data_IF_133036858596
#
_entry.id   IF_133036858596
#
_cell.length_a   1.000
_cell.length_b   1.000
_cell.length_c   1.000
_cell.angle_alpha   90.00
_cell.angle_beta   90.00
_cell.angle_gamma   90.00
#
_symmetry.space_group_name_H-M   'P 1'
#
loop_
_entity.id
_entity.type
_entity.pdbx_description
1 polymer ?
#
# COMPACT_ATOMS: atom_id res chain seq x y z
N UNK A 1 9.64 -23.23 12.90
CA UNK A 1 9.85 -22.47 12.59
C UNK A 1 11.23 -22.18 12.41
N UNK A 2 11.65 -21.21 10.87
CA UNK A 2 12.82 -20.35 10.90
C UNK A 2 13.38 -20.07 12.15
N UNK A 3 14.47 -20.02 13.09
CA UNK A 3 14.70 -19.13 14.31
C UNK A 3 15.79 -18.31 13.44
N UNK A 4 14.76 -16.74 14.18
CA UNK A 4 15.74 -15.77 13.14
C UNK A 4 16.86 -15.74 13.09
N UNK A 5 17.89 -15.57 12.47
CA UNK A 5 19.45 -15.38 12.37
C UNK A 5 19.46 -13.74 12.65
N UNK A 6 19.06 -13.39 11.71
CA UNK A 6 19.15 -11.89 12.05
C UNK A 6 18.45 -10.97 13.02
N UNK A 7 18.19 -10.02 14.35
CA UNK A 7 17.66 -9.72 14.89
C UNK A 7 16.32 -8.85 14.29
N UNK A 8 16.86 -8.49 13.48
CA UNK A 8 15.81 -7.15 12.77
C UNK A 8 14.90 -7.85 11.91
N UNK A 9 13.44 -7.61 11.55
CA UNK A 9 12.47 -8.00 11.45
C UNK A 9 11.66 -6.66 11.07
N UNK A 10 10.85 -6.53 10.34
CA UNK A 10 9.18 -6.26 10.25
C UNK A 10 8.23 -7.18 10.88
N UNK A 11 7.42 -6.28 11.54
CA UNK A 11 6.38 -6.75 12.73
C UNK A 11 4.67 -6.47 11.97
N UNK A 12 4.07 -6.98 11.51
CA UNK A 12 2.87 -7.00 10.91
C UNK A 12 1.59 -7.56 12.38
N UNK A 13 0.98 -6.75 12.96
CA UNK A 13 -0.01 -6.78 13.30
C UNK A 13 -1.49 -7.04 13.06
N UNK A 14 -1.85 -8.20 12.61
CA UNK A 14 -2.49 -8.76 12.00
C UNK A 14 -4.41 -8.34 12.69
N UNK A 15 -4.04 -8.55 13.98
CA UNK A 15 -5.20 -8.01 14.70
C UNK A 15 -6.24 -6.56 14.70
N UNK A 16 -4.53 -5.68 14.78
CA UNK A 16 -4.99 -4.56 14.25
C UNK A 16 -5.43 -4.25 13.17
N UNK A 17 -4.95 -5.11 12.02
CA UNK A 17 -5.26 -4.65 10.99
C UNK A 17 -7.08 -5.47 10.74
N UNK A 18 -7.14 -6.22 11.11
CA UNK A 18 -8.52 -7.29 11.29
C UNK A 18 -9.56 -5.95 11.51
N UNK A 19 -8.85 -5.80 12.92
CA UNK A 19 -10.00 -4.40 13.45
C UNK A 19 -9.85 -3.02 12.86
N UNK A 20 -8.71 -2.27 11.91
CA UNK A 20 -8.74 -1.66 11.13
C UNK A 20 -10.16 -1.74 9.99
N UNK A 21 -9.86 -2.86 8.81
CA UNK A 21 -10.85 -3.21 8.25
C UNK A 21 -11.94 -3.27 8.52
N UNK A 22 -12.45 -3.84 9.77
CA UNK A 22 -14.40 -3.83 10.41
C UNK A 22 -14.01 -2.41 10.69
N UNK A 23 -14.14 -1.72 11.32
CA UNK A 23 -13.77 -0.75 11.58
C UNK A 23 -14.54 0.36 10.40
N UNK A 24 -13.27 0.29 9.14
CA UNK A 24 -13.40 1.35 7.88
C UNK A 24 -14.90 0.30 7.10
N UNK A 25 -15.29 -0.57 7.18
CA UNK A 25 -16.45 -1.21 6.52
C UNK A 25 -18.16 -0.80 7.68
N UNK A 26 -17.68 -0.62 8.56
CA UNK A 26 -18.83 0.00 9.49
C UNK A 26 -19.14 1.33 9.03
N UNK A 27 -17.75 2.01 9.46
CA UNK A 27 -18.10 3.51 8.16
C UNK A 27 -18.77 3.72 7.30
N UNK A 28 -18.44 2.81 6.14
CA UNK A 28 -18.53 2.69 4.59
C UNK A 28 -19.50 1.60 4.55
N UNK A 29 -20.25 1.67 5.42
CA UNK A 29 -21.73 0.31 5.53
C UNK A 29 -22.41 0.71 4.14
N UNK A 30 -22.54 1.72 3.80
CA UNK A 30 -23.41 1.74 2.70
C UNK A 30 -23.07 1.68 1.18
N UNK A 31 -21.37 1.32 0.88
CA UNK A 31 -21.15 1.26 0.07
C UNK A 31 -21.44 -0.84 0.11
N UNK A 32 -21.36 -1.29 -1.11
CA UNK A 32 -22.08 -2.39 -1.60
C UNK A 32 -20.64 -3.68 -1.26
N UNK A 33 -19.50 -3.07 -2.58
CA UNK A 33 -18.19 -3.50 -3.01
C UNK A 33 -17.19 -2.71 -1.95
N UNK A 34 -16.78 -3.16 -1.44
CA UNK A 34 -15.43 -3.07 -0.22
C UNK A 34 -14.04 -3.93 -1.13
N UNK A 35 -13.41 -2.77 -1.66
CA UNK A 35 -12.13 -3.26 -2.56
C UNK A 35 -11.00 -3.54 -1.68
N UNK A 36 -10.46 -4.73 -1.42
CA UNK A 36 -8.82 -4.56 -0.76
C UNK A 36 -7.99 -4.46 -1.85
N UNK A 37 -7.34 -3.65 -1.99
CA UNK A 37 -5.98 -2.80 -2.25
C UNK A 37 -4.82 -3.60 -2.31
N UNK A 38 -4.49 -4.81 -2.50
CA UNK A 38 -3.43 -5.58 -1.90
C UNK A 38 -2.32 -5.75 -2.50
N UNK A 39 -1.88 -4.92 -3.75
CA UNK A 39 -0.60 -4.51 -4.50
C UNK A 39 0.77 -4.33 -3.91
N UNK A 40 1.69 -4.84 -4.22
CA UNK A 40 3.26 -4.86 -3.63
C UNK A 40 3.50 -5.54 -2.33
N UNK A 41 2.52 -6.73 -2.75
CA UNK A 41 2.83 -7.49 -1.46
C UNK A 41 1.86 -7.04 -0.51
N UNK A 42 0.58 -6.81 -0.64
CA UNK A 42 -0.08 -5.51 0.82
C UNK A 42 0.33 -4.41 0.83
N UNK A 43 0.84 -3.75 0.63
CA UNK A 43 1.79 -2.77 0.44
C UNK A 43 3.22 -3.51 1.75
N UNK A 44 3.48 -4.58 1.15
CA UNK A 44 4.90 -5.05 1.89
C UNK A 44 4.57 -5.51 3.50
N UNK A 45 2.69 -5.58 3.79
CA UNK A 45 2.20 -6.52 4.47
C UNK A 45 2.07 -7.69 4.62
N UNK A 46 2.50 -8.55 3.17
CA UNK A 46 2.51 -9.65 2.64
C UNK A 46 1.70 -10.59 2.47
N UNK A 47 1.64 -11.38 1.52
CA UNK A 47 0.27 -12.04 1.27
C UNK A 47 -0.57 -12.74 2.18
N UNK A 48 0.32 -13.09 2.78
CA UNK A 48 -0.56 -13.16 4.67
C UNK A 48 -1.59 -12.46 4.88
N UNK A 49 -1.28 -11.53 4.86
CA UNK A 49 -2.50 -10.68 5.62
C UNK A 49 -3.77 -10.86 4.90
N UNK A 50 -3.45 -11.32 3.78
CA UNK A 50 -4.87 -11.44 2.46
C UNK A 50 -6.08 -12.22 3.64
N UNK A 51 -5.77 -13.54 4.03
CA UNK A 51 -6.64 -13.73 4.47
C UNK A 51 -7.35 -13.03 5.61
N UNK A 52 -6.56 -12.55 6.90
CA UNK A 52 -7.32 -11.27 7.84
C UNK A 52 -8.26 -10.53 7.21
N UNK A 53 -7.44 -9.88 5.94
CA UNK A 53 -8.73 -8.68 5.03
C UNK A 53 -9.82 -9.65 4.72
N UNK A 54 -9.70 -11.04 4.23
CA UNK A 54 -11.12 -11.12 3.88
C UNK A 54 -12.24 -11.54 5.18
N UNK A 55 -11.44 -11.94 5.55
CA UNK A 55 -12.26 -12.15 6.94
C UNK A 55 -12.68 -10.82 7.87
N UNK A 56 -12.20 -10.05 7.84
CA UNK A 56 -12.76 -8.64 8.30
C UNK A 56 -13.96 -8.53 7.32
N UNK A 57 -14.49 -8.58 6.11
CA UNK A 57 -15.53 -8.38 5.42
C UNK A 57 -15.16 -7.65 4.04
N UNK A 58 -13.66 -7.33 3.90
CA UNK A 58 -13.56 -7.27 2.46
C UNK A 58 -13.93 -8.18 1.10
N UNK A 59 -14.42 -7.81 0.48
CA UNK A 59 -15.69 -8.77 -0.09
C UNK A 59 -14.93 -9.25 -1.74
N UNK A 60 -13.76 -7.88 -2.62
CA UNK A 60 -13.10 -7.88 -3.48
C UNK A 60 -11.77 -7.53 -3.26
N UNK A 61 -11.01 -8.12 -4.37
CA UNK A 61 -9.79 -7.76 -4.41
C UNK A 61 -8.74 -7.08 -5.13
N UNK A 62 -8.06 -5.88 -4.99
CA UNK A 62 -7.35 -5.02 -6.00
C UNK A 62 -6.09 -5.19 -6.03
N UNK A 63 -5.26 -5.68 -7.61
CA UNK A 63 -4.11 -5.76 -7.59
C UNK A 63 -3.38 -5.07 -8.58
N UNK A 64 -2.16 -4.81 -9.01
CA UNK A 64 -1.90 -3.83 -10.03
C UNK A 64 -1.08 -4.94 -11.26
N UNK A 65 -0.79 -6.24 -11.28
CA UNK A 65 -0.58 -7.33 -12.10
C UNK A 65 -0.86 -8.32 -12.03
N UNK A 66 -0.91 -9.03 -13.24
CA UNK A 66 -1.17 -10.57 -13.20
C UNK A 66 -0.27 -11.47 -12.53
N UNK A 67 0.88 -11.33 -11.88
CA UNK A 67 1.66 -12.41 -11.37
C UNK A 67 1.14 -11.99 -9.78
N UNK A 68 0.82 -10.77 -9.28
CA UNK A 68 0.16 -10.92 -8.22
C UNK A 68 -1.36 -11.59 -7.67
N UNK A 69 -2.23 -11.03 -8.99
CA UNK A 69 -3.39 -12.00 -9.07
C UNK A 69 -2.97 -13.31 -9.11
N UNK A 70 -2.14 -14.03 -9.81
CA UNK A 70 -2.20 -15.05 -9.77
C UNK A 70 -1.36 -15.99 -8.49
N UNK A 71 -0.39 -15.29 -7.64
CA UNK A 71 -0.10 -15.27 -6.55
C UNK A 71 -1.58 -15.63 -5.40
N UNK A 72 -2.12 -14.54 -5.50
CA UNK A 72 -3.22 -14.55 -4.73
C UNK A 72 -4.11 -15.84 -4.29
N UNK A 73 -4.71 -15.78 -6.40
CA UNK A 73 -5.88 -16.97 -6.60
C UNK A 73 -5.12 -18.32 -5.69
N UNK A 74 -3.59 -18.57 -5.41
CA UNK A 74 -3.51 -20.15 -4.93
C UNK A 74 -4.06 -20.22 -3.49
N UNK A 75 -4.50 -18.99 -3.06
CA UNK A 75 -5.27 -18.48 -1.70
C UNK A 75 -6.01 -18.60 -1.38
N UNK A 76 -7.31 -18.02 -2.52
CA UNK A 76 -8.37 -17.39 -2.19
C UNK A 76 -8.87 -17.43 -3.95
N UNK A 77 -10.34 -18.40 -3.68
CA UNK A 77 -11.35 -17.97 -4.73
C UNK A 77 -11.90 -16.87 -5.05
N UNK A 78 -12.06 -15.26 -4.05
CA UNK A 78 -12.16 -14.33 -4.02
C UNK A 78 -12.43 -13.47 -5.13
N UNK A 79 -13.23 -12.48 -6.10
CA UNK A 79 -13.08 -11.70 -7.18
C UNK A 79 -11.81 -10.83 -7.01
N UNK A 80 -10.97 -11.00 -8.03
CA UNK A 80 -9.58 -10.09 -8.16
C UNK A 80 -9.68 -9.24 -9.32
N UNK A 81 -9.73 -8.13 -9.29
CA UNK A 81 -9.46 -7.23 -10.43
C UNK A 81 -8.12 -6.64 -10.63
N UNK A 82 -7.40 -6.60 -11.52
CA UNK A 82 -5.97 -6.16 -11.96
C UNK A 82 -6.38 -4.70 -12.65
N UNK A 83 -5.63 -3.76 -11.44
CA UNK A 83 -5.69 -1.97 -11.95
C UNK A 83 -5.53 -1.66 -12.96
N UNK A 84 -4.19 -2.23 -13.88
CA UNK A 84 -3.67 -2.15 -15.16
C UNK A 84 -3.67 -3.04 -16.22
N UNK A 85 -4.41 -2.34 -17.27
CA UNK A 85 -3.77 -3.54 -18.73
C UNK A 85 -2.66 -4.27 -18.65
N UNK A 86 -3.00 -5.53 -18.78
CA UNK A 86 -1.97 -6.12 -19.02
C UNK A 86 -1.44 -7.30 -20.55
N UNK A 87 -0.49 -7.52 -20.57
CA UNK A 87 -0.13 -8.05 -21.85
C UNK A 87 -1.21 -8.88 -22.33
N UNK A 88 -1.18 -8.68 -23.73
CA UNK A 88 -2.52 -9.67 -24.64
C UNK A 88 -2.07 -10.88 -24.64
N UNK A 89 -1.12 -11.24 -24.85
CA UNK A 89 -0.37 -12.68 -24.98
C UNK A 89 -0.94 -13.38 -23.30
N UNK A 90 -1.07 -12.51 -22.30
CA UNK A 90 -1.73 -13.24 -20.83
C UNK A 90 -3.03 -12.99 -20.91
N UNK A 91 -4.07 -12.94 -21.60
CA UNK A 91 -5.23 -12.91 -21.56
C UNK A 91 -6.32 -13.84 -21.40
N UNK A 92 -5.40 -14.90 -21.84
CA UNK A 92 -6.04 -15.96 -21.37
C UNK A 92 -5.75 -16.70 -20.72
N UNK A 93 -4.63 -16.42 -19.81
CA UNK A 93 -4.15 -17.15 -18.65
C UNK A 93 -5.09 -16.17 -17.38
N UNK A 94 -4.92 -15.44 -17.33
CA UNK A 94 -6.22 -14.33 -16.56
C UNK A 94 -7.62 -14.90 -16.22
N UNK A 95 -7.81 -15.15 -17.92
CA UNK A 95 -9.46 -15.62 -18.09
C UNK A 95 -9.57 -17.03 -17.51
N UNK A 96 -8.65 -17.96 -17.56
CA UNK A 96 -8.26 -19.71 -16.96
C UNK A 96 -8.18 -19.54 -15.48
N UNK A 97 -8.22 -18.07 -14.61
CA UNK A 97 -7.96 -17.75 -13.80
C UNK A 97 -9.15 -17.60 -12.73
N UNK A 98 -10.13 -16.81 -13.65
CA UNK A 98 -10.91 -15.99 -13.15
C UNK A 98 -10.56 -14.66 -12.52
N UNK A 99 -9.45 -14.02 -13.21
CA UNK A 99 -9.07 -12.68 -12.80
C UNK A 99 -9.62 -11.69 -13.82
N UNK A 100 -10.82 -10.76 -13.04
CA UNK A 100 -11.26 -8.91 -13.77
C UNK A 100 -10.53 -8.53 -14.23
N UNK A 101 -9.96 -7.58 -15.10
CA UNK A 101 -9.15 -7.16 -16.46
C UNK A 101 -10.03 -5.76 -16.38
N UNK A 102 -8.67 -4.63 -16.07
CA UNK A 102 -8.92 -3.74 -16.26
C UNK A 102 -8.87 -3.31 -17.89
N UNK A 103 -9.58 -2.99 -18.70
CA UNK A 103 -9.59 -1.96 -19.68
C UNK A 103 -9.56 -0.48 -19.67
N UNK A 104 -8.68 0.11 -20.54
CA UNK A 104 -8.73 1.42 -20.38
C UNK A 104 -8.16 2.22 -21.49
N UNK A 105 -8.27 2.22 -23.01
CA UNK A 105 -8.03 2.37 -23.89
C UNK A 105 -8.85 1.49 -25.60
N UNK A 106 -9.69 2.02 -26.40
CA UNK A 106 -10.28 1.44 -27.52
C UNK A 106 -9.49 0.36 -28.37
N UNK A 107 -8.37 0.58 -27.77
CA UNK A 107 -7.23 -0.27 -28.68
C UNK A 107 -7.13 -1.36 -28.06
N UNK A 108 -7.14 -1.09 -26.52
CA UNK A 108 -6.65 -2.28 -25.85
C UNK A 108 -7.84 -3.45 -25.79
N UNK A 109 -9.09 -2.82 -25.74
CA UNK A 109 -10.27 -3.21 -25.86
C UNK A 109 -10.62 -4.01 -27.09
N UNK A 110 -10.13 -3.68 -28.37
CA UNK A 110 -10.52 -4.16 -30.01
C UNK A 110 -9.55 -5.43 -29.81
N UNK A 111 -7.97 -5.33 -29.40
CA UNK A 111 -7.67 -6.44 -29.21
C UNK A 111 -7.98 -7.55 -28.32
N UNK A 112 -9.06 -7.91 -27.42
CA UNK A 112 -9.57 -8.68 -26.26
C UNK A 112 -11.59 -8.72 -27.19
N UNK A 113 -12.22 -8.40 -27.67
CA UNK A 113 -13.23 -8.29 -27.69
C UNK A 113 -13.90 -9.72 -28.22
N UNK A 114 -12.92 -10.48 -28.75
CA UNK A 114 -13.17 -11.92 -29.38
C UNK A 114 -13.03 -12.82 -27.91
N UNK A 115 -12.53 -12.42 -26.73
CA UNK A 115 -12.70 -13.06 -25.42
C UNK A 115 -13.68 -13.14 -24.71
N UNK A 116 -14.26 -14.24 -24.15
CA UNK A 116 -14.83 -14.49 -23.27
C UNK A 116 -14.29 -14.32 -21.77
N UNK A 117 -14.29 -12.65 -21.50
CA UNK A 117 -13.79 -12.27 -19.99
C UNK A 117 -14.49 -11.38 -19.55
N UNK A 118 -14.38 -10.76 -17.70
CA UNK A 118 -14.98 -10.11 -17.21
C UNK A 118 -14.32 -9.17 -16.99
N UNK A 119 -14.85 -7.53 -17.09
CA UNK A 119 -13.80 -6.83 -17.35
C UNK A 119 -14.76 -5.34 -16.07
N UNK A 120 -13.23 -4.21 -15.91
CA UNK A 120 -14.28 -2.96 -15.71
C UNK A 120 -13.47 -2.02 -16.58
N UNK A 121 -14.33 -1.04 -16.54
CA UNK A 121 -13.85 0.56 -17.75
C UNK A 121 -13.63 1.33 -17.10
N UNK A 122 -12.16 1.70 -17.24
CA UNK A 122 -11.67 2.60 -16.41
C UNK A 122 -11.63 3.76 -17.08
N UNK A 123 -12.17 4.97 -16.62
CA UNK A 123 -12.32 6.40 -17.16
C UNK A 123 -11.69 6.67 -16.29
N UNK A 124 -10.70 8.11 -17.21
CA UNK A 124 -10.13 9.35 -17.20
C UNK A 124 -10.88 10.30 -16.97
N UNK A 125 -10.98 10.66 -15.34
CA UNK A 125 -11.36 11.85 -14.90
C UNK A 125 -10.57 13.49 -14.27
N UNK A 126 -9.10 13.40 -15.00
CA UNK A 126 -8.04 14.70 -14.80
C UNK A 126 -6.85 13.61 -14.40
N UNK A 127 -6.77 12.51 -13.95
CA UNK A 127 -5.37 11.75 -13.45
C UNK A 127 -4.64 11.44 -14.53
N UNK A 128 -4.78 11.01 -15.69
CA UNK A 128 -3.87 11.42 -16.67
C UNK A 128 -3.24 10.33 -17.49
N UNK A 129 -3.32 8.94 -16.22
CA UNK A 129 -2.53 8.28 -16.08
C UNK A 129 -3.11 6.50 -16.81
N UNK A 130 -4.52 6.54 -16.57
CA UNK A 130 -5.18 5.56 -17.62
C UNK A 130 -6.75 5.89 -17.63
N UNK A 131 -7.51 5.58 -18.63
CA UNK A 131 -8.51 4.99 -18.72
C UNK A 131 -8.73 6.21 -19.80
N UNK A 132 -10.62 6.24 -20.56
CA UNK A 132 -11.62 6.57 -21.58
C UNK A 132 -11.26 8.11 -21.21
N UNK A 133 -11.34 9.45 -22.90
CA UNK A 133 -11.15 10.63 -21.55
C UNK A 133 -12.27 11.49 -21.96
N UNK A 134 -13.16 10.78 -22.87
CA UNK A 134 -14.62 11.75 -23.44
C UNK A 134 -15.52 11.04 -23.29
N UNK A 135 -16.78 11.31 -23.61
CA UNK A 135 -18.17 11.00 -23.52
C UNK A 135 -17.75 9.69 -25.36
N UNK A 136 -17.45 10.40 -26.26
CA UNK A 136 -17.21 9.72 -27.48
C UNK A 136 -16.41 8.21 -27.40
N UNK A 137 -15.34 8.10 -26.57
CA UNK A 137 -14.92 7.06 -26.26
C UNK A 137 -15.30 5.96 -25.49
N UNK A 138 -15.69 6.61 -24.61
CA UNK A 138 -17.15 6.00 -23.79
C UNK A 138 -18.44 4.89 -24.77
N UNK A 139 -18.84 5.83 -25.38
CA UNK A 139 -19.85 5.18 -26.49
C UNK A 139 -19.46 4.13 -27.21
N UNK A 140 -18.36 4.48 -28.06
CA UNK A 140 -18.01 3.60 -28.55
C UNK A 140 -17.69 1.79 -27.79
N UNK A 141 -16.54 2.56 -26.92
CA UNK A 141 -16.36 1.05 -25.79
C UNK A 141 -17.35 0.77 -25.56
N UNK A 142 -18.56 1.04 -24.84
CA UNK A 142 -19.38 0.59 -24.42
C UNK A 142 -20.35 -0.22 -25.95
N UNK A 143 -20.62 0.43 -26.77
CA UNK A 143 -20.86 -0.89 -28.23
C UNK A 143 -20.14 -1.58 -28.58
N UNK A 144 -18.69 -1.74 -28.40
CA UNK A 144 -17.86 -2.73 -28.65
C UNK A 144 -18.16 -4.06 -27.75
N UNK A 145 -18.58 -3.84 -26.69
CA UNK A 145 -18.47 -4.33 -25.12
C UNK A 145 -20.18 -4.96 -25.57
N UNK A 146 -21.28 -4.45 -25.88
CA UNK A 146 -22.40 -5.13 -26.14
C UNK A 146 -22.68 -6.16 -26.98
N UNK A 147 -21.79 -5.46 -28.05
CA UNK A 147 -21.42 -6.87 -29.37
C UNK A 147 -20.41 -7.50 -29.35
N UNK A 148 -19.86 -8.04 -27.74
CA UNK A 148 -18.72 -8.98 -28.11
C UNK A 148 -19.49 -9.64 -26.78
N UNK A 149 -18.27 -10.98 -26.34
CA UNK A 149 -18.65 -11.57 -25.40
C UNK A 149 -18.11 -11.40 -24.10
N UNK A 150 -17.49 -10.58 -23.89
CA UNK A 150 -16.96 -9.49 -22.58
C UNK A 150 -18.46 -9.22 -21.77
N UNK A 151 -18.03 -9.22 -20.45
CA UNK A 151 -18.97 -8.84 -19.24
C UNK A 151 -18.36 -7.66 -18.42
N UNK A 152 -19.23 -6.44 -19.00
CA UNK A 152 -19.05 -5.36 -18.02
C UNK A 152 -19.45 -5.30 -16.63
N UNK A 153 -18.63 -5.73 -15.73
CA UNK A 153 -18.93 -6.05 -14.62
C UNK A 153 -18.93 -4.81 -13.68
N UNK A 154 -17.65 -3.67 -13.90
CA UNK A 154 -17.57 -2.27 -13.84
C UNK A 154 -16.83 -1.30 -13.97
N UNK A 155 -17.33 0.08 -13.82
CA UNK A 155 -16.85 1.58 -14.57
C UNK A 155 -16.31 1.99 -13.18
N UNK A 156 -15.39 2.40 -13.24
CA UNK A 156 -14.44 3.43 -12.57
C UNK A 156 -14.02 4.57 -12.74
N UNK A 157 -13.30 5.29 -11.61
CA UNK A 157 -12.13 6.35 -12.09
C UNK A 157 -11.58 6.32 -11.08
N UNK A 158 -10.28 7.45 -10.33
CA UNK A 158 -9.86 7.53 -9.11
C UNK A 158 -9.39 8.91 -8.81
N UNK A 159 -9.87 9.34 -7.90
CA UNK A 159 -9.63 10.66 -7.96
C UNK A 159 -8.40 11.41 -7.28
N UNK A 160 -7.65 12.13 -7.89
CA UNK A 160 -6.11 12.36 -8.05
C UNK A 160 -5.67 13.39 -6.49
N UNK A 161 -6.69 14.01 -6.13
CA UNK A 161 -6.77 14.59 -4.76
C UNK A 161 -8.25 14.99 -4.49
N UNK A 162 -8.48 13.83 -3.71
CA UNK A 162 -9.82 13.74 -2.75
C UNK A 162 -9.65 14.70 -1.46
N UNK A 163 -8.67 15.31 -1.18
CA UNK A 163 -8.60 16.46 0.34
C UNK A 163 -8.71 17.95 -0.38
N UNK A 164 -9.11 18.27 -1.84
CA UNK A 164 -9.60 19.12 -2.37
C UNK A 164 -11.06 19.06 -2.80
N UNK A 165 -12.27 19.29 -2.52
CA UNK A 165 -13.14 19.33 -2.67
C UNK A 165 -13.78 20.01 -4.23
N UNK A 166 -13.31 20.83 -4.39
CA UNK A 166 -14.18 21.64 -6.19
C UNK A 166 -13.39 19.94 -6.79
N UNK A 167 -12.00 19.86 -6.59
CA UNK A 167 -10.92 18.90 -7.73
C UNK A 167 -11.92 17.73 -7.73
N UNK A 168 -12.79 17.07 -6.41
CA UNK A 168 -12.74 15.67 -6.16
C UNK A 168 -14.61 16.20 -6.71
N UNK A 169 -15.32 17.37 -6.67
CA UNK A 169 -16.46 17.43 -7.46
C UNK A 169 -16.67 17.11 -8.74
N UNK A 170 -15.43 18.16 -9.50
CA UNK A 170 -15.29 17.98 -10.36
C UNK A 170 -14.92 16.98 -12.09
N UNK A 171 -14.32 15.71 -10.78
CA UNK A 171 -14.00 14.88 -11.24
C UNK A 171 -15.29 13.70 -11.22
N UNK A 172 -15.89 13.56 -9.83
CA UNK A 172 -17.54 13.23 -10.30
C UNK A 172 -18.62 13.59 -11.74
N UNK A 173 -18.43 15.15 -11.42
CA UNK A 173 -19.19 15.74 -12.99
C UNK A 173 -18.72 15.17 -13.91
N UNK A 174 -17.25 15.25 -14.15
CA UNK A 174 -17.10 14.92 -15.40
C UNK A 174 -16.80 13.07 -15.51
N UNK A 175 -16.95 12.44 -14.83
CA UNK A 175 -17.50 11.23 -14.63
C UNK A 175 -18.96 10.44 -15.01
N UNK A 176 -19.73 11.36 -14.79
CA UNK A 176 -21.48 11.08 -14.85
C UNK A 176 -21.77 11.53 -16.26
N UNK A 177 -21.01 13.10 -17.01
CA UNK A 177 -20.51 13.67 -18.04
C UNK A 177 -20.62 12.66 -18.92
N UNK A 178 -19.40 11.80 -18.83
CA UNK A 178 -18.76 10.86 -20.39
C UNK A 178 -19.42 9.70 -19.71
N UNK A 179 -20.12 9.17 -18.75
CA UNK A 179 -20.70 7.69 -18.97
C UNK A 179 -22.43 8.19 -19.08
N UNK A 180 -22.98 9.63 -19.32
CA UNK A 180 -24.15 9.90 -20.12
C UNK A 180 -25.17 9.12 -20.70
N UNK A 181 -24.52 8.33 -20.98
CA UNK A 181 -25.55 7.57 -22.20
C UNK A 181 -25.92 6.24 -22.00
N UNK A 182 -25.55 6.26 -20.86
CA UNK A 182 -26.13 4.78 -19.98
C UNK A 182 -26.63 4.93 -18.93
N UNK A 183 -27.95 3.94 -17.93
CA UNK A 183 -28.10 4.52 -16.67
C UNK A 183 -27.03 3.21 -16.37
N UNK A 184 -26.54 3.99 -15.47
CA UNK A 184 -24.98 3.54 -14.70
C UNK A 184 -25.83 2.56 -13.63
N UNK A 185 -26.79 2.10 -12.82
CA UNK A 185 -27.43 1.33 -12.10
C UNK A 185 -27.53 -0.18 -13.23
N UNK A 186 -27.67 -0.09 -14.18
CA UNK A 186 -27.41 -1.31 -15.27
C UNK A 186 -25.97 -1.74 -15.08
N UNK A 187 -25.25 -1.40 -14.14
CA UNK A 187 -23.79 -1.97 -14.04
C UNK A 187 -23.53 -2.24 -12.87
N UNK A 188 -23.20 -3.53 -12.46
CA UNK A 188 -23.25 -4.12 -11.14
C UNK A 188 -22.14 -3.21 -10.15
N UNK A 189 -21.18 -2.83 -11.02
CA UNK A 189 -19.91 -2.12 -9.80
C UNK A 189 -19.74 -0.78 -10.65
N UNK A 190 -19.89 0.08 -9.50
CA UNK A 190 -19.31 1.42 -9.76
C UNK A 190 -18.48 1.67 -8.88
N UNK A 191 -17.03 1.91 -8.92
CA UNK A 191 -16.31 2.18 -8.01
C UNK A 191 -15.50 3.62 -8.00
N UNK A 192 -15.44 4.72 -7.50
CA UNK A 192 -14.59 6.15 -7.70
C UNK A 192 -13.75 5.91 -6.49
N UNK A 193 -14.04 6.33 -5.39
CA UNK A 193 -13.38 6.46 -4.13
C UNK A 193 -12.35 5.60 -3.54
N UNK A 194 -11.17 5.67 -3.36
CA UNK A 194 -10.31 5.96 -2.54
C UNK A 194 -10.77 5.57 -0.87
N UNK A 195 -9.38 5.34 -0.02
CA UNK A 195 -9.05 5.72 0.98
C UNK A 195 -9.52 7.09 1.31
N UNK A 196 -9.31 8.37 1.01
CA UNK A 196 -9.42 10.07 1.61
C UNK A 196 -11.03 9.99 1.05
N UNK A 197 -11.18 9.61 -0.52
CA UNK A 197 -12.32 10.07 -0.85
C UNK A 197 -13.72 9.39 -0.23
N UNK A 198 -14.06 8.00 0.41
CA UNK A 198 -15.04 7.28 1.06
C UNK A 198 -14.69 8.06 2.33
N UNK A 199 -13.57 8.58 2.90
CA UNK A 199 -14.08 9.58 4.34
C UNK A 199 -14.48 10.59 4.10
N UNK A 200 -13.80 11.84 3.61
CA UNK A 200 -13.51 13.02 3.53
C UNK A 200 -15.20 13.24 2.95
N UNK A 201 -15.75 12.19 1.87
CA UNK A 201 -17.17 12.74 1.15
C UNK A 201 -18.14 11.81 1.34
N UNK A 202 -19.77 12.27 1.27
CA UNK A 202 -20.36 11.23 1.68
C UNK A 202 -20.72 10.09 -0.14
N UNK A 203 -21.12 9.19 0.42
CA UNK A 203 -21.06 8.20 -1.00
C UNK A 203 -22.15 8.76 -1.73
N UNK A 204 -22.02 8.75 -2.86
CA UNK A 204 -23.00 9.46 -4.32
C UNK A 204 -23.58 7.99 -4.48
N UNK A 205 -24.55 8.28 -4.90
CA UNK A 205 -26.13 7.48 -5.09
C UNK A 205 -25.28 6.29 -6.14
N UNK A 206 -24.77 6.99 -7.34
CA UNK A 206 -24.94 6.11 -8.61
C UNK A 206 -23.25 5.05 -7.90
N UNK A 207 -23.04 5.27 -7.31
CA UNK A 207 -21.22 4.35 -6.42
C UNK A 207 -22.04 3.61 -5.26
N UNK A 208 -21.50 2.01 -5.95
CA UNK A 208 -21.79 1.38 -5.26
C UNK A 208 -20.58 0.52 -4.30
N UNK A 209 -19.33 1.45 -4.88
CA UNK A 209 -17.65 0.45 -4.59
C UNK A 209 -16.84 1.87 -4.22
N UNK A 210 -16.40 0.68 -3.02
CA UNK A 210 -15.06 1.90 -2.75
C UNK A 210 -13.68 1.19 -2.44
N UNK A 211 -12.45 1.66 -2.27
CA UNK A 211 -11.36 0.62 -2.41
C UNK A 211 -10.21 1.23 -1.42
N UNK A 212 -10.28 0.62 -0.18
CA UNK A 212 -9.57 0.43 0.76
C UNK A 212 -7.91 0.27 0.25
N UNK A 213 -7.10 1.24 0.95
CA UNK A 213 -6.18 1.02 0.60
C UNK A 213 -5.12 0.90 1.89
N UNK A 214 -3.74 2.09 1.64
CA UNK A 214 -3.44 2.59 3.28
C UNK A 214 -4.03 2.21 4.25
N UNK A 215 -5.10 3.25 4.25
CA UNK A 215 -5.97 3.26 4.82
C UNK A 215 -6.08 2.06 5.99
N UNK A 216 -6.15 0.16 5.49
CA UNK A 216 -6.40 -0.71 6.16
C UNK A 216 -5.36 -1.05 7.49
N UNK A 217 -4.23 -0.41 6.69
CA UNK A 217 -2.59 -0.29 7.85
C UNK A 217 -2.81 0.67 8.42
N UNK A 218 -4.17 1.96 9.10
CA UNK A 218 -4.32 2.97 9.88
C UNK A 218 -3.64 3.97 10.03
N UNK A 219 -3.46 4.59 8.61
CA UNK A 219 -3.70 5.67 7.92
C UNK A 219 -4.69 6.45 8.03
N UNK A 220 -5.10 7.39 8.51
CA UNK A 220 -5.88 8.02 8.65
C UNK A 220 -6.06 8.39 10.52
N UNK A 221 -6.88 9.51 9.88
CA UNK A 221 -7.04 10.95 11.52
C UNK A 221 -8.46 10.92 11.89
N UNK A 222 -9.14 10.87 10.65
CA UNK A 222 -10.59 10.71 11.18
C UNK A 222 -11.13 10.08 11.90
N UNK A 223 -10.54 8.40 11.28
CA UNK A 223 -11.10 7.06 11.93
C UNK A 223 -10.14 6.66 13.35
N UNK A 224 -10.46 6.12 14.65
CA UNK A 224 -9.23 5.37 15.57
C UNK A 224 -8.90 4.19 14.94
N UNK A 225 -7.75 4.11 14.13
CA UNK A 225 -7.41 3.23 13.75
C UNK A 225 -5.92 2.95 14.17
N UNK A 226 -5.95 1.83 14.74
CA UNK A 226 -4.32 0.84 15.18
C UNK A 226 -3.52 0.58 13.67
N UNK A 227 -2.06 0.83 14.53
CA UNK A 227 -1.18 0.63 13.89
C UNK A 227 -0.74 -0.90 13.46
N UNK A 228 -0.34 -1.32 12.24
CA UNK A 228 -0.19 -2.94 11.75
C UNK A 228 1.19 -2.72 11.18
N UNK A 229 2.37 -2.08 11.12
CA UNK A 229 3.55 -1.98 10.96
C UNK A 229 4.02 -1.29 11.77
N UNK A 230 5.11 -2.01 11.82
CA UNK A 230 6.63 -1.57 12.55
C UNK A 230 7.88 -2.36 11.77
N UNK A 231 9.08 -1.91 12.15
CA UNK A 231 10.37 -2.50 11.86
C UNK A 231 11.24 -2.30 12.89
N UNK A 232 11.66 -3.56 14.03
CA UNK A 232 11.96 -3.66 15.10
C UNK A 232 13.68 -4.34 14.60
N UNK A 233 15.07 -3.80 15.44
CA UNK A 233 15.88 -4.42 15.54
C UNK A 233 16.87 -4.39 16.88
N UNK A 234 18.05 -4.62 16.76
CA UNK A 234 18.52 -4.87 17.92
C UNK A 234 20.15 -4.29 18.02
N UNK A 235 20.66 -3.34 19.47
CA UNK A 235 22.28 -3.09 19.21
C UNK A 235 23.05 -4.36 19.45
N UNK A 236 23.75 -4.52 18.53
CA UNK A 236 24.31 -5.52 18.22
C UNK A 236 25.64 -5.45 18.51
N UNK A 237 26.56 -4.40 18.86
CA UNK A 237 27.71 -3.78 19.32
C UNK A 237 27.85 -1.91 19.48
N UNK A 238 28.66 -1.91 20.42
CA UNK A 238 28.87 -0.61 20.70
C UNK A 238 30.70 -0.26 21.05
N UNK A 239 30.71 0.94 20.28
CA UNK A 239 32.36 1.46 19.85
C UNK A 239 32.20 2.60 21.10
N UNK A 240 33.08 2.90 21.34
CA UNK A 240 33.48 4.17 22.23
C UNK A 240 34.73 4.75 21.05
N UNK A 241 34.18 5.72 20.66
CA UNK A 241 35.25 6.80 20.02
C UNK A 241 35.44 7.90 20.72
N UNK A 242 36.95 8.29 20.52
CA UNK A 242 37.46 9.54 21.41
C UNK A 242 37.25 10.42 20.48
N UNK A 243 37.19 12.05 21.06
CA UNK A 243 37.38 13.23 20.45
C UNK A 243 38.83 12.97 19.30
N UNK A 244 37.83 13.43 18.26
CA UNK A 244 38.49 13.89 17.19
C UNK A 244 38.57 12.03 16.22
N UNK A 245 37.73 11.25 16.75
CA UNK A 245 37.98 10.20 15.78
C UNK A 245 36.50 9.95 14.72
N UNK A 246 37.02 9.32 13.38
CA UNK A 246 35.77 9.45 12.31
C UNK A 246 34.65 8.07 12.37
N UNK A 247 33.99 7.67 11.57
CA UNK A 247 33.41 7.03 12.11
C UNK A 247 32.21 6.41 10.36
N UNK A 248 32.35 5.50 9.78
CA UNK A 248 32.09 4.50 8.80
C UNK A 248 32.87 5.48 7.45
N UNK A 249 32.19 4.53 6.26
CA UNK A 249 32.70 5.44 5.27
C UNK A 249 32.90 6.76 5.00
N UNK A 250 34.24 7.18 4.61
CA UNK A 250 34.53 8.39 4.38
C UNK A 250 34.39 9.48 5.61
N UNK A 251 34.60 8.71 6.73
CA UNK A 251 34.35 9.36 7.47
C UNK A 251 33.52 10.83 8.27
N UNK A 252 32.32 10.46 7.53
CA UNK A 252 31.50 11.86 7.64
C UNK A 252 30.97 12.37 8.90
N UNK A 253 31.03 11.97 9.81
CA UNK A 253 30.63 11.35 10.99
C UNK A 253 32.11 11.67 12.09
N UNK A 254 32.60 13.06 12.90
CA UNK A 254 33.26 12.97 13.73
C UNK A 254 33.08 13.74 15.21
N UNK A 255 34.02 12.63 15.83
CA UNK A 255 33.37 12.61 17.60
C UNK A 255 33.72 14.22 17.94
N UNK A 256 32.74 14.66 17.98
CA UNK A 256 33.27 16.24 19.04
C UNK A 256 33.71 16.10 20.24
N UNK A 257 33.59 15.42 21.24
CA UNK A 257 33.73 14.42 22.51
C UNK A 257 33.70 12.77 22.25
N UNK A 258 34.48 12.58 23.87
CA UNK A 258 34.32 10.99 23.79
C UNK A 258 32.70 10.41 23.83
N UNK A 259 32.49 9.73 22.81
CA UNK A 259 30.65 9.34 22.15
C UNK A 259 31.30 7.84 22.33
N UNK A 260 29.86 7.27 22.93
CA UNK A 260 29.54 6.30 22.51
C UNK A 260 28.48 5.83 21.22
N UNK A 261 28.99 4.75 20.39
CA UNK A 261 28.34 4.05 19.34
C UNK A 261 27.44 3.14 19.23
N UNK A 262 26.03 2.92 19.11
CA UNK A 262 25.32 1.38 18.83
C UNK A 262 25.42 1.51 17.26
N UNK A 263 25.57 0.16 16.84
CA UNK A 263 25.46 -0.64 15.97
C UNK A 263 24.18 -1.19 15.79
N UNK A 264 23.78 -1.13 14.73
CA UNK A 264 22.53 -1.34 14.43
C UNK A 264 22.54 -2.79 13.01
N UNK A 265 22.02 -3.93 13.10
CA UNK A 265 22.34 -4.55 11.73
C UNK A 265 21.03 -4.17 10.47
N UNK A 266 20.57 -2.75 10.07
CA UNK A 266 20.04 -2.81 9.05
C UNK A 266 20.87 -1.77 8.68
N UNK A 267 20.32 -1.47 6.97
CA UNK A 267 21.19 -0.72 6.33
C UNK A 267 20.42 -0.24 5.14
N UNK A 268 21.17 0.36 3.11
CA UNK A 268 20.51 0.50 2.49
C UNK A 268 20.13 -0.53 1.88
N UNK A 269 20.42 -2.14 1.65
CA UNK A 269 20.31 -3.04 1.10
C UNK A 269 18.85 -3.10 1.58
N UNK A 270 18.35 -3.37 2.88
CA UNK A 270 17.22 -3.29 3.25
C UNK A 270 16.34 -1.98 3.14
N UNK A 271 16.18 -1.15 2.92
CA UNK A 271 15.34 -0.37 2.12
C UNK A 271 15.88 0.83 3.66
N UNK A 272 16.66 1.06 4.08
CA UNK A 272 16.71 2.38 4.96
C UNK A 272 17.80 3.10 3.88
N UNK A 273 17.45 3.67 3.26
CA UNK A 273 18.03 4.53 2.12
C UNK A 273 19.29 5.36 2.64
N UNK A 274 20.09 6.02 2.12
CA UNK A 274 21.38 6.77 2.38
C UNK A 274 20.67 8.37 3.69
N UNK A 275 19.97 9.00 2.80
CA UNK A 275 19.08 9.84 3.20
C UNK A 275 18.25 9.76 4.86
N UNK A 276 18.20 8.32 5.15
CA UNK A 276 18.01 8.07 6.31
C UNK A 276 18.97 8.89 7.99
N UNK A 277 19.88 9.06 6.93
CA UNK A 277 21.12 9.77 8.05
C UNK A 277 20.59 10.77 8.39
N UNK A 278 20.91 11.21 10.01
CA UNK A 278 20.04 12.56 11.17
C UNK A 278 18.94 12.09 11.69
N UNK A 279 17.90 11.54 11.01
CA UNK A 279 16.69 10.97 11.66
C UNK A 279 16.79 10.28 13.16
N UNK A 280 16.01 9.87 13.82
CA UNK A 280 16.32 9.34 14.88
C UNK A 280 15.51 7.89 15.08
N UNK A 281 16.00 7.07 15.54
CA UNK A 281 15.44 6.19 15.98
C UNK A 281 15.15 5.78 17.23
N UNK A 282 14.03 4.60 17.91
CA UNK A 282 13.60 5.17 19.58
C UNK A 282 14.66 3.76 20.00
N UNK A 283 14.84 3.60 20.72
CA UNK A 283 16.06 2.57 21.50
C UNK A 283 15.31 2.98 23.35
N UNK A 284 14.99 1.70 23.78
CA UNK A 284 14.16 1.84 25.26
C UNK A 284 13.30 3.03 25.39
N UNK A 285 12.09 3.71 24.38
CA UNK A 285 11.57 4.45 24.20
C UNK A 285 11.90 6.21 24.23
N UNK A 286 13.25 5.95 24.15
CA UNK A 286 14.42 7.31 24.04
C UNK A 286 14.50 7.29 22.30
N UNK A 287 14.69 8.64 21.96
CA UNK A 287 15.28 8.89 20.75
C UNK A 287 16.89 9.04 20.70
N UNK A 288 17.48 8.68 19.76
CA UNK A 288 18.48 8.49 19.43
C UNK A 288 18.97 8.51 17.94
N UNK A 289 19.96 9.68 17.72
CA UNK A 289 20.03 9.60 16.04
C UNK A 289 20.91 9.01 15.66
N UNK A 290 20.55 8.59 14.09
CA UNK A 290 21.50 7.92 13.48
C UNK A 290 22.40 9.30 12.40
N UNK A 291 23.78 8.72 13.35
CA UNK A 291 25.21 8.92 12.71
C UNK A 291 26.01 8.33 11.25
N UNK A 292 27.21 9.63 10.51
CA UNK A 292 27.63 8.97 10.02
C UNK A 292 27.05 8.32 8.67
N UNK A 293 27.48 7.65 7.85
CA UNK A 293 26.87 7.33 6.54
C UNK A 293 26.32 5.66 6.58
N UNK A 294 25.25 5.47 6.14
CA UNK A 294 24.50 4.36 6.09
C UNK A 294 25.37 3.04 5.52
N UNK A 295 25.66 2.22 5.97
CA UNK A 295 25.97 1.07 5.28
C UNK A 295 25.08 0.27 4.56
N UNK A 296 25.82 -0.61 3.69
CA UNK A 296 24.97 -1.54 3.18
C UNK A 296 24.04 -2.50 4.36
N UNK A 297 24.54 -2.79 4.87
CA UNK A 297 23.96 -3.80 5.91
C UNK A 297 23.72 -3.39 7.42
N UNK A 298 23.99 -2.20 8.02
CA UNK A 298 24.40 -1.80 9.11
C UNK A 298 23.96 -0.16 8.82
N UNK A 299 23.50 0.41 10.47
CA UNK A 299 23.66 1.78 10.63
C UNK A 299 24.30 2.14 12.14
N UNK A 300 24.91 2.96 12.29
CA UNK A 300 25.32 3.53 13.74
C UNK A 300 23.96 4.84 14.49
N UNK A 301 24.35 5.12 15.48
CA UNK A 301 23.28 5.73 16.29
C UNK A 301 24.09 6.26 17.36
N UNK A 302 24.34 7.55 17.93
CA UNK A 302 24.81 8.10 18.71
C UNK A 302 24.02 8.01 20.30
N UNK A 303 24.54 6.75 21.02
CA UNK A 303 24.01 6.60 22.13
C UNK A 303 24.50 6.63 23.85
N UNK A 304 23.80 7.00 24.73
CA UNK A 304 24.52 7.34 26.19
C UNK A 304 24.87 6.13 26.56
N UNK A 305 25.45 6.13 28.19
CA UNK A 305 25.97 4.55 28.71
C UNK A 305 24.67 3.87 29.42
N UNK A 306 23.41 4.29 29.09
CA UNK A 306 22.27 2.95 29.50
C UNK A 306 21.95 2.38 28.45
N UNK A 307 22.13 2.49 27.33
CA UNK A 307 22.22 1.90 26.33
C UNK A 307 23.03 0.70 26.21
N UNK A 308 22.65 -0.76 25.97
CA UNK A 308 23.55 -1.82 26.31
C UNK A 308 23.15 -2.96 24.78
N UNK A 309 23.96 -3.77 24.80
CA UNK A 309 24.08 -4.64 23.92
C UNK A 309 22.66 -5.67 24.09
N UNK A 310 22.03 -6.07 22.22
CA UNK A 310 20.84 -6.61 23.00
C UNK A 310 19.60 -5.61 22.85
N UNK A 311 19.92 -4.25 23.47
CA UNK A 311 18.45 -3.71 23.87
C UNK A 311 18.33 -3.63 22.22
N UNK A 312 16.52 -3.17 22.60
CA UNK A 312 15.73 -3.11 21.47
C UNK A 312 15.85 -2.11 20.77
N UNK A 313 15.53 -1.67 19.58
CA UNK A 313 15.96 -0.36 18.54
C UNK A 313 14.21 -0.84 17.49
N UNK A 314 13.83 0.44 17.84
CA UNK A 314 12.47 0.37 16.77
C UNK A 314 12.84 1.58 15.53
N UNK A 315 13.29 1.26 14.39
CA UNK A 315 13.66 1.46 13.53
C UNK A 315 12.62 2.34 12.67
N UNK A 316 11.27 1.80 12.93
CA UNK A 316 9.94 2.61 12.57
C UNK A 316 9.13 1.47 13.89
N UNK A 317 8.09 2.87 15.02
CA UNK A 317 7.66 2.42 15.97
C UNK A 317 6.54 2.06 15.39
N UNK A 318 5.85 3.02 15.27
CA UNK A 318 4.28 3.15 14.69
C UNK A 318 4.37 3.74 13.51
N UNK A 319 2.65 4.28 13.53
CA UNK A 319 2.44 5.27 12.39
C UNK A 319 2.61 6.35 12.60
N UNK A 320 3.34 7.17 13.83
CA UNK A 320 2.98 8.70 14.09
C UNK A 320 4.96 8.39 13.81
N UNK A 321 5.55 7.80 13.80
CA UNK A 321 7.09 7.84 13.52
C UNK A 321 7.16 7.47 11.97
N UNK A 322 6.60 6.42 11.57
CA UNK A 322 6.50 6.20 9.59
C UNK A 322 6.40 7.62 9.18
N UNK A 323 4.81 8.34 9.57
CA UNK A 323 4.81 9.87 9.20
C UNK A 323 5.69 10.62 9.45
N UNK A 324 6.65 10.88 10.43
CA UNK A 324 8.37 11.55 11.03
C UNK A 324 8.64 10.99 9.29
N UNK A 325 9.21 10.02 9.60
CA UNK A 325 10.31 9.30 8.56
C UNK A 325 9.87 9.61 7.10
N UNK A 326 8.79 9.29 6.51
CA UNK A 326 8.38 10.14 5.21
C UNK A 326 8.14 10.78 4.99
N UNK A 327 8.14 12.43 6.03
CA UNK A 327 8.04 13.58 6.11
C UNK A 327 9.88 14.02 6.21
N UNK A 328 10.62 13.40 6.90
CA UNK A 328 11.77 13.02 7.05
C UNK A 328 12.76 13.19 5.69
N UNK A 329 12.28 12.60 4.61
CA UNK A 329 12.90 11.47 3.83
C UNK A 329 12.12 12.55 2.38
N UNK A 330 11.11 13.74 2.60
CA UNK A 330 10.27 13.73 1.46
C UNK A 330 9.54 13.08 0.57
N UNK A 331 9.03 12.50 1.36
CA UNK A 331 7.93 11.15 0.46
C UNK A 331 6.83 10.64 1.50
N UNK A 332 6.07 9.77 0.93
CA UNK A 332 4.87 9.69 1.48
C UNK A 332 4.73 7.62 2.37
N UNK A 333 4.15 7.84 3.71
CA UNK A 333 4.32 6.17 4.38
C UNK A 333 4.37 5.23 3.17
N UNK A 334 3.40 5.18 2.30
CA UNK A 334 3.22 4.34 1.22
C UNK A 334 4.81 3.64 0.46
N UNK A 335 5.78 4.73 0.13
CA UNK A 335 7.13 4.03 -0.42
C UNK A 335 7.57 3.92 0.75
N UNK A 336 8.15 4.56 2.08
CA UNK A 336 8.37 4.10 3.07
C UNK A 336 8.61 2.63 3.68
N UNK A 337 7.37 1.79 3.04
CA UNK A 337 7.22 0.83 3.69
C UNK A 337 7.19 -0.33 2.61
N UNK A 338 7.33 0.36 1.22
CA UNK A 338 7.35 -0.84 0.28
C UNK A 338 9.27 -0.80 0.21
N UNK A 339 9.82 0.56 0.71
CA UNK A 339 11.43 0.22 0.61
C UNK A 339 11.82 -0.47 1.66
N UNK A 340 10.97 -1.23 2.26
CA UNK A 340 11.42 -2.00 3.59
C UNK A 340 11.82 -3.64 2.72
N UNK A 341 12.61 -3.98 2.22
CA UNK A 341 12.71 -5.43 1.90
C UNK A 341 14.03 -6.11 2.54
N UNK A 342 14.07 -7.17 2.29
CA UNK A 342 15.51 -8.21 2.98
C UNK A 342 15.06 -8.59 4.07
N UNK A 343 14.36 -8.26 5.02
CA UNK A 343 13.97 -7.90 6.51
C UNK A 343 12.99 -9.40 6.30
N UNK A 344 13.49 -9.99 7.81
CA UNK A 344 12.59 -11.54 8.18
C UNK A 344 11.11 -10.49 8.23
N UNK A 345 9.87 -10.96 8.60
CA UNK A 345 8.20 -10.70 8.97
C UNK A 345 7.85 -11.42 9.80
N UNK A 346 7.84 -11.15 11.17
CA UNK A 346 6.88 -11.25 12.61
C UNK A 346 5.50 -11.14 12.38
N UNK A 347 4.59 -11.79 12.94
CA UNK A 347 2.86 -11.48 13.10
C UNK A 347 2.78 -11.62 14.18
N UNK A 348 2.11 -10.72 15.21
CA UNK A 348 0.88 -10.92 15.80
C UNK A 348 -0.46 -11.33 15.68
N UNK A 349 -0.76 -12.19 16.00
CA UNK A 349 -1.72 -12.90 16.19
C UNK A 349 -2.34 -12.69 17.62
N UNK A 350 -3.28 -12.78 17.92
CA UNK A 350 -3.93 -13.30 19.33
C UNK A 350 -4.62 -14.46 18.74
N UNK A 351 -4.08 -15.83 19.57
CA UNK A 351 -5.28 -17.01 19.67
C UNK A 351 -6.35 -16.45 20.18
N UNK A 352 -7.88 -16.43 19.03
CA UNK A 352 -8.41 -17.24 19.84
C UNK A 352 -8.98 -18.32 20.45
N UNK A 353 -9.03 -18.05 21.94
CA UNK A 353 -9.17 -19.22 22.61
C UNK A 353 -10.41 -20.02 22.08
#
# INVERSE_FOLDING_TARGET
MIKLIRPTYKLINLDNLKYNVQEIIKYTKDYKYHFGVVKADCYNNTIKSIKTIIEAGINYLAVSSLEEALKIRKITDMKILILEPISIKSIDKAIKNNITLTVSSIDYLNKIKDKKCTIHLKINTGMNRLGLNNKKEFDLAYNIIRNSNIYLEGIYTHLYNANDYNITKSQYDLFKNITSSIDLSTVDIIHIPSSDGMINYPKMDFVNGCRLGIIMYGFNDKLKLKDVFSVKSKIIEIHKLKKGDTLGYNGTYKANDDTLIGVIPIGYADGIIRENKNRYVYINDKKYYIVGNICMDMLFVKIDDTIKVNDNVDIIRDNSHMLYVSKYLNTIPYEVMCLIKRVNTKYIICKTK
#
